data_IF_532167512403
#
_entry.id   IF_532167512403
#
_cell.length_a   1.000
_cell.length_b   1.000
_cell.length_c   1.000
_cell.angle_alpha   90.00
_cell.angle_beta   90.00
_cell.angle_gamma   90.00
#
_symmetry.space_group_name_H-M   'P 1'
#
loop_
_entity.id
_entity.type
_entity.pdbx_description
1 polymer ?
#
# COMPACT_ATOMS: atom_id res chain seq x y z
N UNK A 1 26.84 4.94 -15.85
CA UNK A 1 26.66 5.37 -14.17
C UNK A 1 28.50 4.31 -14.68
N UNK A 2 28.61 4.51 -13.18
CA UNK A 2 30.36 3.82 -12.88
C UNK A 2 29.96 3.41 -11.47
N UNK A 3 29.58 1.94 -11.19
CA UNK A 3 29.66 1.46 -10.15
C UNK A 3 30.52 1.61 -9.40
N UNK A 4 31.22 1.55 -7.97
CA UNK A 4 32.03 1.30 -7.37
C UNK A 4 32.06 0.34 -6.17
N UNK A 5 32.79 -1.13 -6.70
CA UNK A 5 32.60 -2.70 -6.19
C UNK A 5 32.00 -2.46 -4.62
N UNK A 6 31.01 -3.02 -4.59
CA UNK A 6 30.27 -3.08 -3.72
C UNK A 6 29.47 -4.90 -3.54
N UNK A 7 28.71 -5.15 -2.42
CA UNK A 7 28.23 -6.01 -2.12
C UNK A 7 26.52 -5.87 -1.49
N UNK A 8 25.91 -6.59 -2.10
CA UNK A 8 24.03 -6.58 -1.63
C UNK A 8 23.63 -7.92 -1.85
N UNK A 9 22.22 -7.78 -0.98
CA UNK A 9 21.14 -8.70 -0.55
C UNK A 9 20.52 -8.30 -1.12
N UNK A 10 19.78 -9.71 -2.16
CA UNK A 10 18.25 -9.60 -2.45
C UNK A 10 17.65 -10.47 -1.76
N UNK A 11 16.28 -9.36 -0.72
CA UNK A 11 14.98 -9.91 0.30
C UNK A 11 14.40 -8.97 -0.07
N UNK A 12 13.25 -9.21 -0.72
CA UNK A 12 11.80 -8.58 -0.62
C UNK A 12 11.17 -7.98 0.62
N UNK A 13 10.63 -6.58 0.97
CA UNK A 13 9.88 -6.94 2.16
C UNK A 13 9.06 -7.77 2.80
N UNK A 14 8.12 -8.44 1.96
CA UNK A 14 7.42 -9.43 2.09
C UNK A 14 8.06 -10.55 3.31
N UNK A 15 9.33 -10.92 2.90
CA UNK A 15 10.21 -11.50 3.68
C UNK A 15 10.50 -11.58 4.99
N UNK A 16 10.58 -9.94 5.57
CA UNK A 16 11.26 -9.49 6.79
C UNK A 16 9.81 -10.46 7.55
N UNK A 17 10.79 -10.48 8.88
CA UNK A 17 10.14 -11.85 9.89
C UNK A 17 9.43 -9.86 10.49
N UNK A 18 7.60 -10.54 11.34
CA UNK A 18 7.28 -9.98 11.72
C UNK A 18 5.85 -10.54 12.30
N UNK A 19 5.00 -10.01 13.44
CA UNK A 19 3.95 -10.42 13.98
C UNK A 19 1.99 -10.38 13.08
N UNK A 20 2.57 -9.93 11.98
CA UNK A 20 1.11 -9.46 11.25
C UNK A 20 1.10 -10.40 10.08
N UNK A 21 1.98 -11.42 9.83
CA UNK A 21 1.53 -12.28 8.67
C UNK A 21 2.53 -11.79 7.59
N UNK A 22 3.23 -10.77 7.18
CA UNK A 22 3.70 -10.63 6.22
C UNK A 22 4.70 -9.30 6.44
N UNK A 23 6.29 -9.23 5.61
CA UNK A 23 6.87 -8.39 6.32
C UNK A 23 6.45 -7.26 5.76
N UNK A 24 6.94 -6.42 6.56
CA UNK A 24 6.36 -4.81 6.03
C UNK A 24 7.39 -3.65 6.28
N UNK A 25 7.09 -2.11 6.21
CA UNK A 25 8.31 -1.47 5.83
C UNK A 25 7.78 -0.77 7.44
N UNK A 26 7.81 -1.18 8.65
CA UNK A 26 8.15 -0.91 9.84
C UNK A 26 9.49 -1.35 10.51
N UNK A 27 9.57 -0.88 11.77
CA UNK A 27 10.74 -1.57 12.92
C UNK A 27 11.47 -2.64 12.05
N UNK A 28 11.13 -3.65 11.66
CA UNK A 28 11.99 -4.94 11.36
C UNK A 28 12.75 -4.67 9.90
N UNK A 29 11.59 -3.89 8.77
CA UNK A 29 12.51 -2.88 7.78
C UNK A 29 13.75 -2.19 8.34
N UNK A 30 13.76 -1.47 8.94
CA UNK A 30 15.30 -0.45 9.80
C UNK A 30 15.90 -1.30 10.42
N UNK A 31 15.65 -2.38 10.93
CA UNK A 31 16.27 -3.21 11.32
C UNK A 31 17.25 -4.14 10.68
N UNK A 32 16.86 -4.17 9.42
CA UNK A 32 17.09 -5.10 8.30
C UNK A 32 18.07 -4.24 7.50
N UNK A 33 17.80 -2.64 7.22
CA UNK A 33 18.76 -1.93 7.08
C UNK A 33 20.13 -2.22 7.90
N UNK A 34 19.92 -1.81 9.33
CA UNK A 34 20.93 -1.52 10.31
C UNK A 34 21.63 -3.05 10.01
N UNK A 35 21.02 -4.27 9.84
CA UNK A 35 22.42 -5.54 9.74
C UNK A 35 22.90 -5.70 8.50
N UNK A 36 22.06 -4.56 6.83
CA UNK A 36 23.16 -4.22 6.07
C UNK A 36 24.10 -3.67 5.88
N UNK A 37 23.85 -2.24 7.09
CA UNK A 37 25.38 -1.70 7.22
C UNK A 37 26.24 -2.23 7.85
N UNK A 38 25.83 -2.65 9.06
CA UNK A 38 26.87 -3.52 9.93
C UNK A 38 27.92 -4.57 9.58
N UNK A 39 26.97 -5.29 8.27
CA UNK A 39 27.85 -5.85 7.42
C UNK A 39 28.47 -5.57 6.28
N UNK A 40 28.43 -4.41 6.60
CA UNK A 40 29.37 -4.00 4.87
C UNK A 40 29.01 -3.48 3.83
N UNK A 41 27.28 -4.21 3.62
CA UNK A 41 26.45 -5.06 2.52
C UNK A 41 26.38 -2.92 2.12
N UNK A 42 26.48 -2.66 1.05
CA UNK A 42 25.74 -1.18 0.13
C UNK A 42 24.73 -1.28 -0.20
N UNK A 43 23.91 -2.06 -0.95
CA UNK A 43 22.73 -2.32 -2.14
C UNK A 43 21.68 -3.02 -1.53
N UNK A 44 20.81 -2.81 -1.17
CA UNK A 44 19.42 -4.00 -1.01
C UNK A 44 18.71 -3.83 -2.01
N UNK A 45 18.48 -5.07 -2.77
CA UNK A 45 17.36 -5.66 -3.72
C UNK A 45 16.28 -5.55 -3.78
N UNK A 46 15.07 -5.34 -3.83
CA UNK A 46 14.06 -5.99 -3.70
C UNK A 46 13.54 -6.03 -5.40
N UNK A 47 12.31 -6.94 -5.07
CA UNK A 47 11.54 -7.24 -6.29
C UNK A 47 10.44 -6.05 -6.47
N UNK A 48 9.81 -5.79 -7.64
CA UNK A 48 8.76 -4.95 -7.54
C UNK A 48 7.66 -4.82 -6.47
N UNK A 49 7.69 -3.14 -5.96
CA UNK A 49 6.89 -2.80 -4.90
C UNK A 49 5.44 -2.73 -5.49
N UNK A 50 4.93 -3.35 -6.26
CA UNK A 50 3.46 -2.65 -6.60
C UNK A 50 1.93 -3.69 -6.44
N UNK A 51 1.02 -2.83 -5.92
CA UNK A 51 0.08 -3.66 -5.84
C UNK A 51 -0.66 -5.10 -6.62
N UNK A 52 0.13 -6.25 -6.10
CA UNK A 52 -0.51 -7.43 -6.31
C UNK A 52 -1.91 -7.79 -6.94
N UNK A 53 -2.17 -8.58 -8.19
CA UNK A 53 -3.38 -9.04 -8.48
C UNK A 53 -3.53 -10.50 -7.70
N UNK A 54 -3.66 -11.27 -8.85
CA UNK A 54 -4.37 -12.43 -8.72
C UNK A 54 -3.37 -13.34 -8.77
N UNK A 55 -2.97 -14.44 -7.59
CA UNK A 55 -1.71 -14.70 -7.57
C UNK A 55 -0.09 -14.37 -7.18
N UNK A 56 -0.24 -13.27 -6.68
CA UNK A 56 0.40 -12.49 -5.47
C UNK A 56 1.29 -12.15 -6.41
N UNK A 57 1.97 -12.54 -7.47
CA UNK A 57 3.08 -12.12 -8.01
C UNK A 57 3.43 -10.24 -8.06
N UNK A 58 4.63 -10.15 -7.37
CA UNK A 58 4.82 -9.01 -7.95
C UNK A 58 5.38 -8.19 -9.35
N UNK A 59 5.45 -9.17 -10.19
CA UNK A 59 5.29 -9.12 -11.44
C UNK A 59 4.13 -8.81 -12.42
N UNK A 60 2.38 -8.61 -11.72
CA UNK A 60 1.31 -8.74 -12.13
C UNK A 60 0.60 -7.64 -11.78
N UNK A 61 1.31 -6.58 -11.66
CA UNK A 61 0.68 -5.14 -10.52
C UNK A 61 -0.85 -4.75 -11.43
N UNK A 62 -1.90 -4.16 -10.87
CA UNK A 62 -2.55 -3.10 -10.74
C UNK A 62 -1.64 -1.57 -11.70
N UNK A 63 -0.87 -1.30 -10.87
CA UNK A 63 -0.48 0.03 -11.58
C UNK A 63 1.18 0.01 -11.39
N UNK A 64 2.11 0.37 -12.61
CA UNK A 64 3.48 0.42 -12.85
C UNK A 64 4.43 1.60 -11.64
N UNK A 65 2.93 2.46 -11.07
CA UNK A 65 3.25 3.05 -10.26
C UNK A 65 3.42 3.06 -9.07
N UNK A 66 1.67 2.36 -8.42
CA UNK A 66 1.27 2.39 -7.13
C UNK A 66 2.55 1.71 -6.04
N UNK A 67 2.28 1.53 -5.03
CA UNK A 67 2.47 1.04 -4.09
C UNK A 67 1.69 -0.44 -3.63
N UNK A 68 2.45 -1.06 -2.93
CA UNK A 68 1.52 -2.45 -2.46
C UNK A 68 1.29 -2.16 -1.12
N UNK A 69 -0.42 -1.87 -0.78
CA UNK A 69 -0.79 -1.39 0.59
C UNK A 69 -0.64 -2.45 1.41
N UNK A 70 -0.23 -3.84 1.17
CA UNK A 70 -0.15 -4.70 2.33
C UNK A 70 1.32 -4.69 3.21
N UNK A 71 2.44 -3.65 2.37
CA UNK A 71 3.84 -3.42 2.91
C UNK A 71 3.52 -2.14 4.00
N UNK A 72 2.64 -1.42 4.08
CA UNK A 72 1.81 -0.76 5.35
C UNK A 72 2.02 -1.20 6.51
N UNK A 73 3.26 -0.80 7.42
CA UNK A 73 3.25 -1.13 8.81
C UNK A 73 2.30 -1.00 9.83
N UNK A 74 1.61 -1.95 10.45
CA UNK A 74 0.21 -1.87 11.60
C UNK A 74 1.24 -0.77 12.63
N UNK A 75 2.30 -1.41 12.96
CA UNK A 75 2.88 -0.21 14.14
C UNK A 75 3.22 1.25 14.29
N UNK A 76 3.86 1.84 12.73
CA UNK A 76 3.77 2.94 12.20
C UNK A 76 2.47 3.69 12.35
N UNK A 77 1.21 2.86 12.00
CA UNK A 77 0.06 3.72 12.07
C UNK A 77 -0.46 3.66 13.01
N UNK A 78 0.25 2.63 14.74
CA UNK A 78 0.16 3.02 16.14
C UNK A 78 0.31 3.89 16.41
N UNK A 79 1.39 4.79 15.95
CA UNK A 79 2.74 5.55 16.27
C UNK A 79 2.09 6.74 15.90
N UNK A 80 1.49 6.86 14.70
CA UNK A 80 0.94 7.65 14.13
C UNK A 80 -0.24 8.23 14.32
N UNK A 81 -1.18 7.22 15.58
CA UNK A 81 -2.65 7.61 16.36
C UNK A 81 -3.36 7.12 14.94
N UNK A 82 -3.56 6.76 14.16
CA UNK A 82 -4.05 6.48 13.09
C UNK A 82 -4.61 5.06 13.46
N UNK A 83 -4.06 3.93 14.13
CA UNK A 83 -4.76 2.34 14.97
C UNK A 83 -4.85 2.94 16.45
N UNK A 84 -5.67 1.69 17.34
CA UNK A 84 -5.32 2.25 18.20
C UNK A 84 -5.22 0.54 18.95
N UNK A 85 -4.65 0.30 20.09
CA UNK A 85 -4.27 -1.08 20.13
C UNK A 85 -5.26 -2.30 19.82
N UNK A 86 -6.71 -2.17 20.31
CA UNK A 86 -7.97 -2.70 19.73
C UNK A 86 -8.26 -3.08 18.52
N UNK A 87 -7.64 -2.12 17.33
CA UNK A 87 -7.80 -2.12 15.65
C UNK A 87 -6.77 -3.66 15.57
N UNK A 88 -5.87 -4.04 16.33
CA UNK A 88 -5.05 -5.40 15.91
C UNK A 88 -5.87 -6.74 17.26
N UNK A 89 -6.23 -6.71 17.66
CA UNK A 89 -7.00 -7.73 18.57
C UNK A 89 -7.86 -8.74 17.12
N UNK A 90 -8.70 -8.26 16.04
CA UNK A 90 -9.21 -9.15 15.13
C UNK A 90 -7.91 -10.45 14.16
N UNK A 91 -6.54 -9.85 14.76
CA UNK A 91 -5.44 -10.51 14.17
C UNK A 91 -5.42 -11.99 14.24
N UNK A 92 -5.61 -12.99 13.14
CA UNK A 92 -4.87 -13.95 13.11
C UNK A 92 -3.95 -14.50 13.01
N UNK A 93 -3.96 -15.77 14.07
CA UNK A 93 -2.50 -16.46 13.90
C UNK A 93 -2.18 -17.12 12.35
N UNK A 94 -1.35 -16.09 11.80
CA UNK A 94 -0.51 -16.22 10.84
C UNK A 94 0.69 -16.83 10.83
N UNK A 95 0.93 -18.10 9.81
CA UNK A 95 2.05 -18.87 9.81
C UNK A 95 3.57 -17.97 9.47
N UNK A 96 4.31 -18.23 10.87
CA UNK A 96 5.58 -17.41 10.83
C UNK A 96 6.48 -17.54 9.76
N UNK A 97 6.59 -18.51 9.13
CA UNK A 97 6.77 -19.25 8.07
C UNK A 97 7.19 -18.81 6.47
N UNK A 98 5.59 -18.66 6.38
CA UNK A 98 5.12 -18.21 4.75
C UNK A 98 4.14 -17.03 5.02
N UNK A 99 3.91 -16.00 3.76
CA UNK A 99 2.72 -15.33 3.93
C UNK A 99 1.66 -16.05 3.51
N UNK A 100 0.53 -16.14 3.93
CA UNK A 100 -0.92 -16.85 3.73
C UNK A 100 -1.98 -15.72 3.42
N UNK A 101 -1.37 -15.42 1.92
CA UNK A 101 -1.95 -14.25 1.47
C UNK A 101 -3.55 -14.16 1.56
N UNK A 102 -3.89 -15.64 0.99
CA UNK A 102 -5.57 -15.67 1.23
C UNK A 102 -6.16 -14.98 2.81
N UNK A 103 -5.51 -15.41 3.69
CA UNK A 103 -6.30 -15.04 5.17
C UNK A 103 -5.77 -13.30 5.09
N UNK A 104 -4.31 -12.98 4.83
CA UNK A 104 -3.72 -11.90 5.39
C UNK A 104 -4.26 -10.56 4.73
N UNK A 105 -4.83 -10.62 3.45
CA UNK A 105 -5.46 -9.61 1.86
C UNK A 105 -6.92 -8.94 3.10
N UNK A 106 -8.01 -9.66 3.40
CA UNK A 106 -8.86 -9.50 3.71
C UNK A 106 -8.99 -8.64 5.40
N UNK A 107 -7.66 -9.40 6.38
CA UNK A 107 -7.57 -8.50 7.45
C UNK A 107 -6.51 -7.10 7.38
N UNK A 108 -5.82 -7.42 6.53
CA UNK A 108 -5.00 -6.04 6.33
C UNK A 108 -5.77 -5.34 5.75
N UNK A 109 -6.58 -5.30 4.37
CA UNK A 109 -7.57 -4.24 3.95
C UNK A 109 -8.75 -3.58 5.05
N UNK A 110 -8.94 -4.63 6.09
CA UNK A 110 -9.72 -4.46 7.00
C UNK A 110 -9.32 -3.36 8.15
N UNK A 111 -7.81 -3.65 8.37
CA UNK A 111 -7.01 -2.69 9.29
C UNK A 111 -7.03 -1.41 8.67
N UNK A 112 -5.92 -1.26 7.07
CA UNK A 112 -5.98 -0.29 6.53
C UNK A 112 -7.49 0.94 6.05
N UNK A 113 -8.75 -0.04 6.36
CA UNK A 113 -10.01 0.72 6.62
C UNK A 113 -10.08 1.84 7.75
N UNK A 114 -9.99 1.11 8.95
CA UNK A 114 -10.12 1.48 9.90
C UNK A 114 -9.26 2.59 10.23
N UNK A 115 -7.92 2.51 10.01
CA UNK A 115 -7.07 3.65 9.84
C UNK A 115 -7.46 4.43 9.23
N UNK A 116 -7.44 4.52 7.77
CA UNK A 116 -8.87 5.50 6.86
C UNK A 116 -9.84 6.18 7.40
N UNK A 117 -10.89 4.97 8.37
CA UNK A 117 -11.94 6.17 9.45
C UNK A 117 -11.92 6.69 10.19
N UNK A 118 -10.62 6.42 11.13
CA UNK A 118 -9.88 7.32 12.24
C UNK A 118 -9.52 8.66 11.16
N UNK A 119 -8.78 8.48 10.67
CA UNK A 119 -8.06 10.08 9.73
C UNK A 119 -9.08 10.72 9.92
N UNK A 120 -10.40 10.34 8.55
CA UNK A 120 -11.51 11.27 8.46
C UNK A 120 -12.09 11.68 9.42
N UNK A 121 -12.20 11.28 10.34
CA UNK A 121 -12.75 11.55 11.65
C UNK A 121 -12.39 12.47 12.73
N UNK A 122 -10.88 12.82 12.12
CA UNK A 122 -10.52 13.66 13.06
C UNK A 122 -8.58 13.79 12.16
N UNK A 123 -8.61 14.75 11.16
CA UNK A 123 -7.57 14.16 10.40
C UNK A 123 -6.83 15.31 11.22
N UNK A 124 -5.44 14.98 11.53
CA UNK A 124 -4.33 15.61 12.18
C UNK A 124 -3.90 16.38 11.01
N UNK A 125 -3.63 18.31 11.41
CA UNK A 125 -3.49 18.73 10.52
C UNK A 125 -1.76 18.73 9.73
N UNK A 126 -1.03 18.04 10.63
CA UNK A 126 0.21 17.95 9.56
C UNK A 126 -0.10 16.63 9.01
N UNK A 127 -0.46 15.89 8.87
CA UNK A 127 -0.98 14.37 7.77
C UNK A 127 -1.92 15.27 6.90
N UNK A 128 -2.98 15.80 7.25
CA UNK A 128 -3.83 16.08 6.46
C UNK A 128 -3.35 17.23 5.28
N UNK A 129 -1.89 17.94 5.67
CA UNK A 129 -1.25 18.80 4.94
C UNK A 129 -0.66 17.97 4.07
N UNK A 130 0.59 16.60 4.44
CA UNK A 130 1.19 15.87 3.53
C UNK A 130 0.68 15.39 2.73
N UNK A 131 -0.74 14.60 3.41
CA UNK A 131 -1.85 14.07 1.99
C UNK A 131 -2.08 15.32 0.71
N UNK A 132 -2.62 16.14 1.33
CA UNK A 132 -2.70 17.21 0.37
C UNK A 132 -1.25 17.45 -0.62
N UNK A 133 0.00 17.78 -0.27
CA UNK A 133 0.90 17.77 -0.93
C UNK A 133 1.52 16.41 -1.47
N UNK A 134 1.45 15.31 -1.71
CA UNK A 134 1.36 13.60 -2.08
C UNK A 134 0.34 13.70 -2.80
N UNK A 135 -0.93 14.62 -2.93
CA UNK A 135 -1.55 14.12 -4.17
C UNK A 135 -1.52 15.37 -5.02
N UNK A 136 -0.78 16.47 -4.95
CA UNK A 136 -0.19 17.42 -5.64
C UNK A 136 0.56 17.29 -6.38
N UNK A 137 1.33 16.53 -5.92
CA UNK A 137 2.85 15.60 -6.65
C UNK A 137 2.58 14.68 -7.08
N UNK A 138 1.65 13.63 -7.13
CA UNK A 138 1.34 12.77 -7.74
C UNK A 138 0.05 12.47 -8.69
N UNK A 139 -0.29 13.76 -8.57
CA UNK A 139 -1.91 14.05 -9.53
C UNK A 139 -1.68 13.22 -10.96
N UNK A 140 -0.62 13.19 -11.81
CA UNK A 140 -0.60 12.57 -13.03
C UNK A 140 -0.70 11.06 -13.16
N UNK A 141 -0.74 10.18 -12.18
CA UNK A 141 -1.82 8.50 -12.22
C UNK A 141 -2.26 8.43 -10.85
N UNK A 142 -2.18 9.51 -9.95
CA UNK A 142 -3.14 8.78 -8.43
C UNK A 142 -4.45 8.98 -8.81
N UNK A 143 -5.08 10.07 -9.40
CA UNK A 143 -6.34 9.93 -9.56
C UNK A 143 -6.98 9.03 -10.51
N UNK A 144 -6.16 8.63 -11.12
CA UNK A 144 -6.09 7.12 -12.23
C UNK A 144 -6.64 5.93 -11.65
N UNK A 145 -5.13 5.73 -10.60
CA UNK A 145 -5.28 4.62 -10.15
C UNK A 145 -6.16 4.50 -9.14
N UNK A 146 -6.90 5.37 -8.30
CA UNK A 146 -7.69 5.51 -7.37
C UNK A 146 -9.34 5.13 -7.83
N UNK A 147 -9.09 6.21 -9.07
CA UNK A 147 -10.54 5.75 -9.69
C UNK A 147 -10.48 4.27 -10.11
N UNK A 148 -9.40 3.87 -10.77
CA UNK A 148 -9.69 2.45 -11.27
C UNK A 148 -9.87 1.30 -9.89
N UNK A 149 -8.79 1.71 -8.90
CA UNK A 149 -9.10 0.33 -7.90
C UNK A 149 -10.74 1.13 -7.41
N UNK A 150 -11.07 1.64 -7.31
CA UNK A 150 -12.16 2.16 -6.51
C UNK A 150 -13.37 1.63 -7.27
N UNK A 151 -13.23 1.44 -8.62
CA UNK A 151 -14.48 0.38 -9.81
C UNK A 151 -14.15 -1.04 -9.59
N UNK A 152 -12.64 -1.27 -9.98
CA UNK A 152 -12.48 -2.33 -9.84
C UNK A 152 -12.98 -3.24 -8.68
N UNK A 153 -13.12 -2.80 -7.46
CA UNK A 153 -13.91 -2.81 -5.87
C UNK A 153 -15.43 -2.99 -6.35
N UNK A 154 -15.61 -2.40 -6.97
CA UNK A 154 -17.35 -1.32 -7.26
C UNK A 154 -17.50 -3.04 -7.75
N UNK A 155 -17.67 -3.08 -9.02
CA UNK A 155 -17.46 -4.46 -9.89
C UNK A 155 -16.90 -6.16 -9.36
N UNK A 156 -16.52 -6.25 -8.08
CA UNK A 156 -16.54 -7.34 -7.51
C UNK A 156 -15.03 -7.74 -7.70
N UNK A 157 -14.20 -6.81 -8.46
CA UNK A 157 -12.56 -7.41 -8.43
C UNK A 157 -12.56 -7.68 -10.19
N UNK A 158 -13.86 -7.96 -10.82
CA UNK A 158 -13.27 -7.99 -11.94
C UNK A 158 -12.21 -7.39 -13.15
N UNK A 159 -12.02 -7.88 -14.07
CA UNK A 159 -11.07 -6.80 -15.07
C UNK A 159 -11.81 -5.73 -15.68
N UNK A 160 -11.08 -4.87 -16.07
CA UNK A 160 -11.82 -3.36 -16.69
C UNK A 160 -12.09 -3.64 -17.90
N UNK A 161 -12.34 -4.83 -19.15
CA UNK A 161 -12.64 -5.52 -19.74
C UNK A 161 -13.84 -5.57 -20.27
N UNK A 162 -14.42 -5.96 -18.69
CA UNK A 162 -16.20 -6.44 -18.41
C UNK A 162 -16.65 -5.20 -17.59
N UNK A 163 -16.13 -4.30 -17.91
CA UNK A 163 -16.86 -2.94 -17.44
C UNK A 163 -18.12 -2.46 -18.47
N UNK A 164 -18.75 -1.70 -17.59
CA UNK A 164 -19.57 -0.92 -18.89
C UNK A 164 -18.57 0.03 -19.58
N UNK A 165 -19.65 -0.01 -21.32
CA UNK A 165 -18.64 1.28 -22.27
C UNK A 165 -18.16 2.04 -21.83
N UNK A 166 -19.19 3.36 -21.07
CA UNK A 166 -18.68 4.58 -21.26
C UNK A 166 -17.46 4.64 -19.96
N UNK A 167 -17.68 3.58 -19.18
CA UNK A 167 -16.32 3.71 -18.37
C UNK A 167 -15.48 2.97 -18.65
N UNK A 168 -14.96 1.80 -19.63
CA UNK A 168 -14.04 1.25 -20.25
C UNK A 168 -13.47 2.24 -21.29
N UNK A 169 -14.41 2.65 -21.89
CA UNK A 169 -13.96 4.25 -22.72
C UNK A 169 -13.62 5.24 -22.05
N UNK A 170 -13.67 5.03 -21.06
CA UNK A 170 -13.11 6.75 -19.66
C UNK A 170 -13.80 8.13 -21.07
N UNK A 171 -15.18 7.69 -20.92
CA UNK A 171 -15.78 8.43 -21.18
C UNK A 171 -16.10 9.95 -20.01
N UNK A 172 -15.93 11.06 -20.20
CA UNK A 172 -15.33 11.99 -19.18
C UNK A 172 -16.58 11.99 -18.04
N UNK A 173 -17.86 12.20 -18.49
CA UNK A 173 -19.40 12.50 -18.05
C UNK A 173 -19.82 10.57 -17.14
N UNK A 174 -19.31 9.38 -17.66
CA UNK A 174 -19.43 8.11 -17.08
C UNK A 174 -18.17 8.58 -15.70
N UNK A 175 -17.38 8.82 -15.78
CA UNK A 175 -15.49 9.33 -14.82
C UNK A 175 -16.57 9.68 -14.12
N UNK A 176 -16.89 11.52 -14.24
CA UNK A 176 -17.09 12.38 -13.38
C UNK A 176 -18.21 11.51 -12.29
N UNK A 177 -18.72 10.82 -12.69
CA UNK A 177 -20.50 10.60 -11.82
C UNK A 177 -19.29 9.86 -10.97
N UNK A 178 -18.59 8.50 -11.57
CA UNK A 178 -18.00 7.41 -11.24
C UNK A 178 -17.42 8.20 -9.85
N UNK A 179 -16.66 8.83 -10.18
CA UNK A 179 -15.06 9.86 -9.16
C UNK A 179 -16.04 10.27 -7.92
N UNK A 180 -17.95 10.97 -8.54
CA UNK A 180 -18.52 11.47 -7.47
C UNK A 180 -19.45 10.49 -6.60
N UNK A 181 -19.84 9.46 -7.26
CA UNK A 181 -20.34 8.26 -6.26
C UNK A 181 -19.95 7.20 -5.66
N UNK A 182 -18.41 6.89 -5.94
CA UNK A 182 -16.89 6.61 -5.31
C UNK A 182 -16.28 7.11 -4.08
N UNK A 183 -16.53 8.58 -3.85
CA UNK A 183 -15.76 9.37 -3.16
C UNK A 183 -15.21 9.14 -2.32
N UNK A 184 -15.42 8.35 -0.97
CA UNK A 184 -15.26 7.37 -0.60
C UNK A 184 -13.96 6.46 -0.22
N UNK A 185 -14.22 5.30 -1.66
CA UNK A 185 -13.61 4.15 -1.73
C UNK A 185 -12.15 5.22 -2.82
N UNK A 186 -12.35 6.30 -3.54
CA UNK A 186 -11.28 7.00 -4.28
C UNK A 186 -10.27 7.29 -2.88
N UNK A 187 -11.08 8.29 -1.91
CA UNK A 187 -10.35 9.02 -0.71
C UNK A 187 -9.61 7.76 0.00
N UNK A 188 -9.86 6.90 -0.23
CA UNK A 188 -9.16 5.38 0.76
C UNK A 188 -8.13 4.98 -0.18
N UNK A 189 -8.10 4.73 -1.39
CA UNK A 189 -7.41 4.21 -2.07
C UNK A 189 -6.24 5.42 -2.11
N UNK A 190 -6.46 6.26 -2.30
CA UNK A 190 -5.40 7.57 -2.25
C UNK A 190 -4.87 7.58 -1.06
N UNK A 191 -5.29 7.88 0.45
CA UNK A 191 -5.09 7.51 1.13
C UNK A 191 -3.58 6.52 1.74
N UNK A 192 -4.35 5.08 1.02
CA UNK A 192 -3.02 4.25 0.90
C UNK A 192 -2.08 4.27 0.51
N UNK A 193 -2.02 5.14 -0.35
CA UNK A 193 -0.58 4.99 -1.31
C UNK A 193 -0.15 6.49 -0.64
N UNK A 194 -0.69 7.19 0.11
CA UNK A 194 -0.12 8.27 0.49
C UNK A 194 0.96 7.48 1.78
N UNK A 195 0.46 6.57 2.58
CA UNK A 195 0.89 5.91 3.75
C UNK A 195 1.64 4.95 3.12
N UNK A 196 1.49 4.14 2.18
CA UNK A 196 3.10 3.45 1.67
C UNK A 196 3.92 4.24 1.47
N UNK A 197 4.12 5.49 0.41
CA UNK A 197 5.15 6.06 0.02
C UNK A 197 5.37 7.00 0.79
N UNK A 198 4.69 7.33 2.26
CA UNK A 198 5.49 8.05 3.58
C UNK A 198 6.25 7.47 3.96
N UNK A 199 6.02 6.39 4.23
CA UNK A 199 6.71 4.85 5.13
C UNK A 199 7.75 4.33 4.58
N UNK A 200 8.04 4.19 2.93
CA UNK A 200 9.33 3.87 1.89
C UNK A 200 10.22 4.71 1.99
N UNK A 201 9.63 6.38 2.06
CA UNK A 201 10.84 7.31 1.71
C UNK A 201 11.49 7.50 2.79
N UNK A 202 10.63 7.36 4.06
CA UNK A 202 11.26 7.14 5.58
C UNK A 202 12.33 6.28 5.77
N UNK A 203 12.32 5.14 4.71
CA UNK A 203 13.36 3.99 5.02
C UNK A 203 14.35 4.28 4.72
#
# INVERSE_FOLDING_TARGET
>A
MKFQRASGILLHPTSLPGPYGIGDLGPQAYAWVDFLAGSGCRLWQVLPLGPTGYGDSPYQCFSAFAGNPYLISPELLLEDGLLAPDDLTDRQDFPANRVDFGALIPWKLNLLERAFIRFSADPQPALQKALDSFRAENASWLDDYALFMALKESHGGGSWDGWPEPLRKREPAALAEARKSLTHHVSRFTFYQFLFFRQWHAL
#
